data_IF_226232263570
#
_entry.id   IF_226232263570
#
_cell.length_a   1.000
_cell.length_b   1.000
_cell.length_c   1.000
_cell.angle_alpha   90.00
_cell.angle_beta   90.00
_cell.angle_gamma   90.00
#
_symmetry.space_group_name_H-M   'P 1'
#
loop_
_entity.id
_entity.type
_entity.pdbx_description
1 polymer ?
#
# COMPACT_ATOMS: atom_id res chain seq x y z
N UNK A 1 -7.53 -12.17 2.66
CA UNK A 1 -6.82 -11.98 2.08
C UNK A 1 -5.19 -11.25 1.59
N UNK A 2 -4.67 -12.32 1.03
CA UNK A 2 -3.33 -11.88 1.31
C UNK A 2 -3.05 -10.75 -0.39
N UNK A 3 -1.98 -9.71 -0.08
CA UNK A 3 -1.93 -8.71 -0.91
C UNK A 3 -0.19 -7.96 -0.75
N UNK A 4 0.05 -6.83 -1.80
CA UNK A 4 1.37 -6.84 -1.42
C UNK A 4 1.09 -5.43 -1.14
N UNK A 5 1.85 -4.26 -1.08
CA UNK A 5 1.81 -2.76 -0.91
C UNK A 5 3.09 -2.01 -0.62
N UNK A 6 3.15 -1.29 -1.13
CA UNK A 6 4.56 -0.64 -1.34
C UNK A 6 4.10 0.75 0.00
N UNK A 7 5.02 0.65 0.33
CA UNK A 7 5.02 1.45 2.03
C UNK A 7 6.57 2.22 1.91
N UNK A 8 6.69 3.31 2.44
CA UNK A 8 7.50 4.06 2.84
C UNK A 8 8.41 3.84 3.82
N UNK A 9 9.50 3.53 3.69
CA UNK A 9 10.79 3.05 4.88
C UNK A 9 11.26 4.91 5.71
N UNK A 10 11.07 4.74 6.61
CA UNK A 10 11.73 6.14 7.19
C UNK A 10 13.34 5.82 7.51
N UNK A 11 14.14 6.93 7.82
CA UNK A 11 15.61 6.94 8.11
C UNK A 11 14.91 6.22 9.72
N UNK A 12 13.90 5.90 10.43
CA UNK A 12 14.10 5.23 11.97
C UNK A 12 14.00 4.14 11.96
N UNK A 13 13.39 3.46 10.65
CA UNK A 13 12.92 2.04 10.65
C UNK A 13 11.51 1.79 10.45
N UNK A 14 10.35 2.79 10.93
CA UNK A 14 9.14 2.59 11.12
C UNK A 14 8.68 2.74 9.25
N UNK A 15 7.65 2.13 8.77
CA UNK A 15 6.98 2.27 7.76
C UNK A 15 6.01 3.50 8.06
N UNK A 16 5.19 3.57 6.44
CA UNK A 16 4.25 4.97 6.99
C UNK A 16 3.46 4.76 5.57
N UNK A 17 2.96 5.43 4.93
CA UNK A 17 2.06 5.42 3.86
C UNK A 17 2.68 6.12 2.60
N UNK A 18 2.73 5.91 1.33
CA UNK A 18 3.24 7.05 0.16
C UNK A 18 2.57 8.13 0.26
N UNK A 19 1.42 8.53 0.05
CA UNK A 19 1.13 9.94 -0.11
C UNK A 19 -0.19 10.32 0.22
N UNK A 20 -1.23 9.66 1.27
CA UNK A 20 -2.19 10.07 2.30
C UNK A 20 -1.82 9.80 3.73
N UNK A 21 -1.91 10.71 4.52
CA UNK A 21 -1.76 11.05 6.25
C UNK A 21 -0.05 10.38 6.54
N UNK A 22 0.62 10.98 6.13
CA UNK A 22 2.50 10.82 5.96
C UNK A 22 2.81 10.71 7.07
N UNK A 23 2.02 10.76 8.04
CA UNK A 23 2.85 11.17 9.44
C UNK A 23 2.09 10.11 10.47
N UNK A 24 1.21 9.23 9.91
CA UNK A 24 1.21 7.64 10.47
C UNK A 24 2.22 7.04 9.91
N UNK A 25 2.30 6.05 11.04
CA UNK A 25 3.26 5.38 11.36
C UNK A 25 2.26 3.64 11.22
N UNK A 26 2.71 2.67 10.47
CA UNK A 26 2.68 1.44 10.44
C UNK A 26 2.82 0.55 10.84
N UNK A 27 2.37 -0.09 11.90
CA UNK A 27 2.95 -1.19 12.70
C UNK A 27 2.45 -2.80 12.36
N UNK A 28 3.31 -3.64 12.39
CA UNK A 28 2.72 -5.12 12.15
C UNK A 28 1.73 -5.81 12.90
N UNK A 29 1.14 -6.47 12.30
CA UNK A 29 -0.15 -7.48 13.28
C UNK A 29 -1.37 -6.51 13.44
N UNK A 30 -1.74 -5.65 13.56
CA UNK A 30 -2.49 -4.20 13.79
C UNK A 30 -3.59 -4.19 12.59
N UNK A 31 -4.72 -4.53 12.91
CA UNK A 31 -5.74 -4.04 11.67
C UNK A 31 -6.07 -2.29 11.57
N UNK A 32 -5.76 -1.97 10.32
CA UNK A 32 -5.54 -0.64 9.78
C UNK A 32 -7.19 0.02 9.54
N UNK A 33 -7.75 0.77 9.88
CA UNK A 33 -9.24 0.91 8.55
C UNK A 33 -8.46 1.61 7.45
N UNK A 34 -8.96 1.69 6.62
CA UNK A 34 -8.84 2.75 5.55
C UNK A 34 -9.34 3.93 5.74
N UNK A 35 -8.88 5.15 5.83
CA UNK A 35 -9.10 6.94 6.38
C UNK A 35 -9.17 7.38 4.87
N UNK A 36 -10.49 8.47 5.20
CA UNK A 36 -11.23 9.14 3.83
C UNK A 36 -10.19 10.75 4.14
N UNK A 37 -9.48 10.85 3.22
CA UNK A 37 -8.44 12.29 3.04
C UNK A 37 -8.88 12.81 1.90
N UNK A 38 -9.03 13.91 1.70
CA UNK A 38 -8.97 15.20 0.85
C UNK A 38 -7.80 14.83 0.26
N UNK A 39 -7.39 15.07 -1.27
CA UNK A 39 -6.31 15.30 -1.58
C UNK A 39 -6.32 16.16 -2.80
N UNK A 40 -5.86 16.98 -2.79
CA UNK A 40 -5.77 18.05 -4.21
C UNK A 40 -5.58 17.81 -5.32
N UNK A 41 -6.08 17.46 -6.17
CA UNK A 41 -5.71 16.93 -7.67
C UNK A 41 -5.67 15.53 -8.04
N UNK A 42 -6.41 14.82 -6.79
CA UNK A 42 -6.13 13.30 -6.81
C UNK A 42 -7.63 12.58 -6.81
N UNK A 43 -7.95 11.79 -7.49
CA UNK A 43 -9.27 11.11 -7.08
C UNK A 43 -9.63 10.44 -5.80
N UNK A 44 -11.10 10.80 -5.06
CA UNK A 44 -11.28 10.73 -4.05
C UNK A 44 -11.54 9.36 -3.82
N UNK A 45 -10.47 8.03 -3.52
CA UNK A 45 -11.11 7.13 -3.03
C UNK A 45 -10.45 6.03 -1.79
N UNK A 46 -11.66 6.63 -0.99
CA UNK A 46 -11.32 5.94 0.64
C UNK A 46 -10.45 4.46 0.00
N UNK A 47 -9.56 3.79 0.66
CA UNK A 47 -9.15 2.71 1.08
C UNK A 47 -7.69 2.41 0.52
N UNK A 48 -6.92 1.28 0.81
CA UNK A 48 -5.83 1.36 0.73
C UNK A 48 -5.37 0.58 -0.57
N UNK A 49 -5.16 0.79 -1.20
CA UNK A 49 -4.36 0.40 -2.53
C UNK A 49 -3.55 -0.18 -2.41
N UNK A 50 -3.68 -1.77 -2.75
CA UNK A 50 -2.56 -2.61 -3.03
C UNK A 50 -2.60 -4.02 -3.75
N UNK A 51 -1.67 -4.15 -4.18
CA UNK A 51 -1.10 -5.10 -5.40
C UNK A 51 -1.30 -6.21 -5.25
N UNK A 52 -2.09 -7.61 -6.42
CA UNK A 52 -1.78 -8.90 -6.17
C UNK A 52 -0.47 -9.29 -6.29
N UNK A 53 0.74 -8.21 -6.75
CA UNK A 53 1.95 -8.92 -7.26
C UNK A 53 2.67 -7.64 -6.54
N UNK A 54 4.14 -8.21 -5.92
CA UNK A 54 4.72 -6.47 -5.41
C UNK A 54 5.79 -6.00 -6.56
N UNK A 55 4.86 -5.49 -7.79
CA UNK A 55 5.41 -4.83 -8.85
C UNK A 55 4.00 -3.52 -9.03
N UNK A 56 4.54 -2.31 -9.12
CA UNK A 56 4.29 -1.51 -9.57
C UNK A 56 5.28 -0.39 -10.31
N UNK A 57 5.55 -0.66 -11.76
CA UNK A 57 6.42 -0.02 -11.99
C UNK A 57 6.75 1.42 -12.65
N UNK A 58 4.96 2.02 -12.50
CA UNK A 58 5.12 3.50 -12.26
C UNK A 58 5.61 4.18 -11.34
N UNK A 59 5.43 2.93 -9.99
CA UNK A 59 6.34 3.52 -8.62
C UNK A 59 7.75 3.76 -8.76
N UNK A 60 8.36 4.57 -8.10
CA UNK A 60 9.39 4.89 -8.09
C UNK A 60 10.11 3.95 -6.14
N UNK A 61 10.54 3.14 -6.20
CA UNK A 61 11.47 2.26 -5.17
C UNK A 61 12.01 2.73 -4.05
N UNK A 62 12.66 4.09 -4.31
CA UNK A 62 13.50 5.15 -3.73
C UNK A 62 12.86 5.16 -2.41
N UNK A 63 13.56 4.34 -1.07
CA UNK A 63 13.15 5.15 -0.11
C UNK A 63 11.49 4.61 0.31
N UNK A 64 11.62 3.62 -0.40
CA UNK A 64 10.12 2.65 -0.41
C UNK A 64 10.37 0.61 0.48
N UNK A 65 9.64 0.07 0.23
CA UNK A 65 9.94 -1.59 0.54
C UNK A 65 8.43 -1.93 0.42
N UNK A 66 8.67 -3.31 -0.23
CA UNK A 66 7.19 -3.51 -0.24
C UNK A 66 7.09 -4.50 0.82
N UNK A 67 6.02 -5.22 1.27
CA UNK A 67 5.31 -5.39 1.92
C UNK A 67 4.36 -6.46 1.89
N UNK A 68 4.35 -7.98 2.81
CA UNK A 68 2.57 -8.56 2.34
C UNK A 68 1.90 -7.92 3.73
N UNK A 69 0.67 -8.29 3.19
CA UNK A 69 -0.21 -7.66 3.40
C UNK A 69 -1.51 -8.45 3.93
N UNK A 70 -2.26 -8.44 4.84
CA UNK A 70 -3.62 -8.90 4.97
C UNK A 70 -4.75 -7.98 4.89
N UNK A 71 -5.45 -8.11 3.91
CA UNK A 71 -6.30 -7.18 3.53
C UNK A 71 -7.78 -8.06 3.43
N UNK A 72 -9.22 -7.01 4.00
CA UNK A 72 -10.97 -7.06 4.07
C UNK A 72 -11.58 -5.92 3.38
N UNK A 73 -12.44 -6.69 3.22
CA UNK A 73 -13.31 -5.80 2.41
C UNK A 73 -12.79 -4.96 1.18
N UNK A 74 -12.63 -6.02 -0.16
CA UNK A 74 -11.65 -5.81 -0.92
C UNK A 74 -12.53 -4.94 -2.15
N UNK A 75 -12.29 -4.65 -3.13
CA UNK A 75 -12.62 -3.81 -4.15
C UNK A 75 -11.51 -4.43 -5.45
N UNK A 76 -11.86 -4.79 -6.58
CA UNK A 76 -11.16 -5.02 -7.69
C UNK A 76 -11.09 -3.83 -8.12
N UNK A 77 -9.47 -3.25 -8.78
CA UNK A 77 -9.48 -2.40 -9.89
C UNK A 77 -8.01 -3.07 -10.57
N UNK A 78 -9.05 -2.96 -11.82
CA UNK A 78 -8.12 -3.54 -13.18
C UNK A 78 -7.80 -2.12 -13.52
N UNK A 79 -6.08 -2.34 -13.71
CA UNK A 79 -4.86 -1.26 -14.31
C UNK A 79 -4.33 -1.65 -15.22
N UNK A 80 -3.55 -1.01 -16.15
CA UNK A 80 -2.85 -1.35 -16.93
C UNK A 80 -1.67 -2.31 -16.57
N UNK A 81 -0.94 -3.19 -17.29
CA UNK A 81 0.13 -3.43 -16.98
C UNK A 81 1.16 -2.78 -16.47
N UNK A 82 1.42 -1.75 -17.73
CA UNK A 82 2.47 -0.26 -16.88
C UNK A 82 2.42 0.13 -15.51
N UNK A 83 0.93 -0.12 -14.93
CA UNK A 83 1.00 -0.08 -13.22
C UNK A 83 0.83 -1.02 -12.80
N UNK A 84 1.04 -2.28 -13.08
CA UNK A 84 1.28 -3.56 -12.27
C UNK A 84 -0.16 -4.43 -12.80
N UNK A 85 -1.06 -4.28 -13.56
CA UNK A 85 -2.08 -4.98 -13.76
C UNK A 85 -3.37 -4.79 -12.91
N UNK A 86 -3.79 -6.13 -12.17
CA UNK A 86 -4.95 -6.51 -10.94
C UNK A 86 -4.28 -5.28 -9.83
N UNK A 87 -5.07 -4.48 -9.28
CA UNK A 87 -5.01 -4.01 -7.77
C UNK A 87 -6.21 -4.31 -7.21
N UNK A 88 -6.16 -4.28 -5.56
CA UNK A 88 -7.14 -4.20 -4.66
C UNK A 88 -7.08 -2.84 -3.99
N UNK A 89 -8.97 -2.88 -3.57
CA UNK A 89 -8.86 -1.10 -2.86
C UNK A 89 -9.48 -1.88 -1.73
N UNK A 90 -8.62 -1.84 -0.77
CA UNK A 90 -9.03 -2.55 0.51
C UNK A 90 -9.40 -1.75 1.98
N UNK A 91 -10.72 -1.98 2.80
CA UNK A 91 -11.27 -1.08 3.97
C UNK A 91 -10.38 -1.36 4.84
N UNK A 92 -9.56 -2.47 5.09
CA UNK A 92 -8.98 -2.97 6.22
C UNK A 92 -7.86 -3.56 5.74
N UNK A 93 -6.64 -3.02 6.59
CA UNK A 93 -5.11 -3.78 6.14
C UNK A 93 -4.19 -4.06 7.54
N UNK A 94 -3.79 -4.79 7.55
CA UNK A 94 -2.93 -5.75 8.96
C UNK A 94 -1.45 -6.07 8.03
N UNK A 95 -0.60 -5.02 8.31
CA UNK A 95 1.01 -5.26 7.99
C UNK A 95 1.60 -6.59 8.24
N UNK A 96 2.11 -7.59 7.77
CA UNK A 96 2.72 -8.71 8.22
C UNK A 96 4.00 -8.62 8.03
N UNK A 97 4.90 -8.42 7.57
CA UNK A 97 5.96 -8.40 6.91
C UNK A 97 6.73 -7.59 6.29
N UNK A 98 8.25 -7.04 5.67
CA UNK A 98 8.53 -6.48 4.97
C UNK A 98 9.32 -7.35 3.91
N UNK A 99 9.06 -7.64 2.50
CA UNK A 99 9.57 -7.83 1.79
C UNK A 99 11.30 -7.30 1.75
N UNK A 100 12.50 -8.35 1.35
CA UNK A 100 13.03 -8.57 0.77
C UNK A 100 13.83 -7.45 -0.17
N UNK A 101 14.82 -6.42 -0.40
CA UNK A 101 14.84 -5.96 -1.71
C UNK A 101 15.42 -7.26 -2.69
N UNK A 102 14.62 -6.46 -4.16
CA UNK A 102 14.88 -7.63 -5.10
C UNK A 102 15.89 -6.97 -6.42
N UNK A 103 16.94 -6.73 -6.45
CA UNK A 103 17.89 -6.30 -7.41
C UNK A 103 17.15 -6.87 -9.04
#
# INVERSE_FOLDING_TARGET
>A
MLAYKLFRKRKDGTLGPLFINRKQVIVPDIWLRAEAHRTKGYAFRPGWHCCSKPVAPHLSKEGRIWCLVQIMLVQRLQRPEAQGGLWYLAQRLKLLKELPHVN
#
